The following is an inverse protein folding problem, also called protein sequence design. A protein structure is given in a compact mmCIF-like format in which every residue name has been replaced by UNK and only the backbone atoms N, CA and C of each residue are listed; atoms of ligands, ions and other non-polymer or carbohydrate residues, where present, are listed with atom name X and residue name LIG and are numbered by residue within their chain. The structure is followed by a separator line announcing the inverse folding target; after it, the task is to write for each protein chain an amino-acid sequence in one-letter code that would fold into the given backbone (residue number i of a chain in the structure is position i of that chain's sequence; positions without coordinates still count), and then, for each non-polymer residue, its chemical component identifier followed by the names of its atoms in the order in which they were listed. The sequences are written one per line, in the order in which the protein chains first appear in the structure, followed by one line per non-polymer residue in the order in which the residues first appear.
data_IF_649807988896
#
_entry.id   IF_649807988896
#
_cell.length_a   1.000
_cell.length_b   1.000
_cell.length_c   1.000
_cell.angle_alpha   90.00
_cell.angle_beta   90.00
_cell.angle_gamma   90.00
#
_symmetry.space_group_name_H-M   'P 1'
#
loop_
_entity.id
_entity.type
_entity.pdbx_description
1 polymer ?
#
# COMPACT_ATOMS: atom_id res chain seq x y z
N UNK A 1 9.44 -28.51 22.40
CA UNK A 1 9.09 -27.01 22.48
C UNK A 1 8.39 -26.43 22.06
N UNK A 2 7.50 -25.69 23.02
CA UNK A 2 6.12 -24.92 22.54
C UNK A 2 6.42 -23.42 22.67
N UNK A 3 7.00 -22.95 21.30
CA UNK A 3 7.48 -21.67 21.00
C UNK A 3 5.99 -20.64 21.34
N UNK A 4 5.64 -20.53 21.92
CA UNK A 4 4.89 -19.18 21.87
C UNK A 4 5.18 -17.93 21.03
N UNK A 5 4.32 -18.32 19.91
CA UNK A 5 4.53 -17.79 18.96
C UNK A 5 3.84 -15.87 19.30
N UNK A 6 4.89 -15.32 20.07
CA UNK A 6 4.48 -13.61 20.39
C UNK A 6 3.44 -13.17 19.50
N UNK A 7 2.44 -12.76 19.90
CA UNK A 7 1.20 -12.52 18.80
C UNK A 7 1.92 -11.13 18.45
N UNK A 8 1.54 -11.08 17.22
CA UNK A 8 1.81 -9.93 16.46
C UNK A 8 1.05 -8.58 16.55
N UNK A 9 1.88 -7.42 17.09
CA UNK A 9 0.48 -6.29 17.29
C UNK A 9 0.19 -5.56 16.47
N UNK A 10 -1.29 -5.54 16.30
CA UNK A 10 -1.71 -4.79 14.90
C UNK A 10 -1.74 -3.45 14.42
N UNK A 11 -0.80 -3.10 15.16
CA UNK A 11 -0.39 -1.84 15.37
C UNK A 11 0.89 -1.68 14.05
N UNK A 12 1.89 -3.30 14.01
CA UNK A 12 2.37 -3.18 12.91
C UNK A 12 2.54 -3.10 11.48
N UNK A 13 0.69 -3.34 11.35
CA UNK A 13 -0.03 -3.39 10.03
C UNK A 13 -0.27 -1.85 9.64
N UNK A 14 -0.99 -1.16 10.71
CA UNK A 14 -0.90 -0.21 10.21
C UNK A 14 0.57 0.82 10.07
N UNK A 15 1.29 1.11 10.20
CA UNK A 15 2.77 1.01 10.62
C UNK A 15 2.92 1.41 8.72
N UNK A 16 3.24 -0.37 8.57
CA UNK A 16 3.72 -1.10 7.30
C UNK A 16 2.94 -0.16 6.28
N UNK A 17 1.52 -0.17 6.10
CA UNK A 17 0.54 0.33 5.34
C UNK A 17 0.80 2.00 5.11
N UNK A 18 1.35 2.67 6.21
CA UNK A 18 1.47 3.92 6.13
C UNK A 18 3.25 4.26 5.14
N UNK A 19 4.04 3.49 6.00
CA UNK A 19 5.21 3.31 5.37
C UNK A 19 4.94 3.15 3.75
N UNK A 20 4.36 1.96 3.54
CA UNK A 20 3.95 1.62 1.90
C UNK A 20 3.56 2.88 1.25
N UNK A 21 2.73 3.27 1.73
CA UNK A 21 1.68 4.48 1.03
C UNK A 21 2.51 5.80 0.71
N UNK A 22 2.96 6.22 2.37
CA UNK A 22 4.24 7.42 2.32
C UNK A 22 4.84 7.06 0.46
N UNK A 23 5.56 6.21 0.62
CA UNK A 23 6.75 5.76 -0.30
C UNK A 23 6.12 5.83 -1.66
N UNK A 24 4.95 5.19 -2.06
CA UNK A 24 4.06 5.42 -3.17
C UNK A 24 3.74 7.05 -3.91
N UNK A 25 3.47 7.78 -2.50
CA UNK A 25 3.18 9.34 -2.62
C UNK A 25 4.66 9.56 -3.12
N UNK A 26 5.70 9.58 -2.04
CA UNK A 26 6.65 10.19 -2.47
C UNK A 26 7.51 9.86 -4.02
N UNK A 27 7.90 8.85 -3.96
CA UNK A 27 7.49 8.03 -5.69
C UNK A 27 6.39 9.12 -6.62
N UNK A 28 5.94 9.42 -6.54
CA UNK A 28 4.68 10.00 -7.45
C UNK A 28 5.02 11.28 -7.34
N UNK A 29 5.40 11.60 -6.35
CA UNK A 29 5.73 12.97 -6.94
C UNK A 29 7.72 13.52 -7.40
N UNK A 30 8.35 12.51 -6.80
CA UNK A 30 9.84 12.29 -7.52
C UNK A 30 9.29 12.03 -8.76
N UNK A 31 8.75 10.99 -9.46
CA UNK A 31 8.38 11.18 -11.01
C UNK A 31 7.63 11.94 -11.89
N UNK A 32 6.67 12.85 -11.11
CA UNK A 32 6.24 14.23 -11.37
C UNK A 32 7.30 15.15 -11.65
N UNK A 33 8.02 15.72 -11.61
CA UNK A 33 9.12 16.72 -12.04
C UNK A 33 8.08 17.67 -12.81
N UNK A 34 8.08 18.94 -13.06
CA UNK A 34 7.66 19.84 -14.22
C UNK A 34 8.19 19.83 -15.03
N UNK A 35 8.42 19.65 -16.27
CA UNK A 35 9.43 19.67 -17.40
C UNK A 35 9.65 18.25 -18.20
N UNK A 36 8.70 17.26 -17.66
CA UNK A 36 9.27 15.67 -17.92
C UNK A 36 7.99 15.71 -19.00
N UNK A 37 8.72 15.13 -20.39
CA UNK A 37 8.22 14.81 -21.66
C UNK A 37 6.89 14.17 -21.31
N UNK A 38 6.14 14.11 -22.69
CA UNK A 38 4.87 13.84 -22.30
C UNK A 38 5.02 11.90 -22.04
N UNK A 39 5.87 11.14 -22.94
CA UNK A 39 6.16 9.85 -22.74
C UNK A 39 6.78 9.71 -21.92
N UNK A 40 7.99 10.34 -21.21
CA UNK A 40 8.28 9.94 -20.02
C UNK A 40 7.08 9.87 -19.09
N UNK A 41 6.56 11.11 -18.70
CA UNK A 41 5.63 11.01 -17.94
C UNK A 41 4.86 10.26 -17.81
N UNK A 42 4.03 9.28 -18.76
CA UNK A 42 3.18 8.27 -19.16
C UNK A 42 3.77 6.77 -18.60
N UNK A 43 5.29 6.80 -19.07
CA UNK A 43 6.25 6.11 -18.56
C UNK A 43 6.41 5.66 -16.87
N UNK A 44 6.58 6.58 -16.28
CA UNK A 44 6.42 6.95 -14.83
C UNK A 44 5.47 6.69 -14.23
N UNK A 45 4.42 7.12 -14.65
CA UNK A 45 2.97 7.10 -14.16
C UNK A 45 2.58 5.43 -14.24
N UNK A 46 2.83 4.84 -15.42
CA UNK A 46 2.56 3.55 -15.12
C UNK A 46 3.08 2.77 -14.65
N UNK A 47 4.51 3.14 -14.19
CA UNK A 47 5.50 1.87 -13.59
C UNK A 47 5.06 2.37 -12.04
N UNK A 48 4.43 3.77 -11.58
CA UNK A 48 4.07 3.97 -10.11
C UNK A 48 2.97 3.56 -10.18
N UNK A 49 1.95 2.79 -10.85
CA UNK A 49 0.65 2.34 -11.11
C UNK A 49 0.72 0.83 -10.84
N UNK A 50 2.45 0.36 -11.41
CA UNK A 50 2.67 -1.38 -10.97
C UNK A 50 3.28 -0.85 -9.57
N UNK A 51 3.90 -0.36 -9.51
CA UNK A 51 4.33 -0.29 -7.73
C UNK A 51 2.89 0.12 -6.78
N UNK A 52 2.30 0.40 -7.02
CA UNK A 52 0.86 0.61 -5.87
C UNK A 52 0.32 -0.76 -6.23
N UNK A 53 0.30 -1.63 -7.64
CA UNK A 53 -0.58 -3.23 -7.34
C UNK A 53 0.29 -4.09 -6.48
N UNK A 54 1.86 -3.82 -6.64
CA UNK A 54 2.41 -4.86 -5.32
C UNK A 54 2.64 -4.26 -4.35
N UNK A 55 2.53 -2.79 -3.73
CA UNK A 55 2.55 -2.81 -2.49
C UNK A 55 1.31 -2.76 -2.24
N UNK A 56 0.38 -3.06 -2.52
CA UNK A 56 -1.30 -3.18 -2.36
C UNK A 56 -1.63 -4.38 -1.76
N UNK A 57 -1.12 -5.23 -2.77
CA UNK A 57 -0.75 -6.92 -2.57
C UNK A 57 0.14 -7.19 -1.23
N UNK A 58 1.22 -6.66 -1.09
CA UNK A 58 1.70 -7.46 0.08
C UNK A 58 1.83 -6.61 1.22
N UNK A 59 0.98 -5.64 1.40
CA UNK A 59 0.10 -4.59 2.31
C UNK A 59 -1.46 -5.96 3.04
N UNK A 60 -1.69 -6.65 1.95
CA UNK A 60 -2.88 -7.43 1.80
C UNK A 60 -2.92 -8.60 2.28
N UNK A 61 -1.37 -8.86 2.07
CA UNK A 61 -1.14 -10.57 2.51
C UNK A 61 -0.75 -9.96 3.61
N UNK A 62 0.50 -9.47 4.08
CA UNK A 62 0.93 -9.06 5.40
C UNK A 62 -0.52 -8.78 6.29
N UNK A 63 -1.21 -8.15 6.15
CA UNK A 63 -2.50 -7.93 6.69
C UNK A 63 -3.39 -9.09 6.84
N UNK A 64 -3.45 -10.16 6.06
CA UNK A 64 -4.45 -11.11 6.42
C UNK A 64 -3.51 -12.39 7.16
N UNK A 65 -1.77 -12.26 7.41
CA UNK A 65 -0.88 -13.32 7.98
C UNK A 65 -1.11 -12.82 8.94
N UNK A 66 -1.01 -11.63 9.41
CA UNK A 66 -1.34 -10.90 10.92
C UNK A 66 -2.28 -11.55 11.53
N UNK A 67 -3.38 -11.16 10.84
CA UNK A 67 -4.86 -11.23 11.46
C UNK A 67 -4.88 -13.11 11.58
N UNK A 68 -4.39 -13.95 10.61
CA UNK A 68 -4.50 -15.36 10.83
C UNK A 68 -3.74 -15.60 12.11
N UNK A 69 -2.27 -14.76 12.28
CA UNK A 69 -1.62 -15.00 13.54
C UNK A 69 -2.25 -14.98 14.92
N UNK A 70 -3.08 -14.07 14.55
CA UNK A 70 -4.16 -13.52 15.49
C UNK A 70 -5.42 -14.06 15.86
N UNK A 71 -5.47 -15.03 15.55
CA UNK A 71 -6.92 -15.75 14.96
C UNK A 71 -7.92 -15.14 15.18
N UNK A 72 -8.01 -13.70 14.57
CA UNK A 72 -9.11 -13.02 14.35
C UNK A 72 -9.62 -12.57 13.23
N UNK A 73 -10.36 -13.37 12.96
CA UNK A 73 -10.63 -13.06 11.28
C UNK A 73 -11.36 -11.79 10.90
N UNK A 74 -12.02 -11.28 11.68
CA UNK A 74 -12.69 -10.03 11.81
C UNK A 74 -12.09 -9.09 11.50
N UNK A 75 -10.37 -8.71 11.96
CA UNK A 75 -9.66 -8.20 11.71
C UNK A 75 -9.04 -8.37 9.95
N UNK A 76 -9.33 -9.95 9.45
CA UNK A 76 -8.79 -10.09 7.95
C UNK A 76 -10.07 -9.70 7.08
N UNK A 77 -10.84 -9.62 7.67
CA UNK A 77 -12.03 -8.92 6.33
C UNK A 77 -11.63 -7.45 6.26
N UNK A 78 -11.54 -6.86 7.53
CA UNK A 78 -11.05 -5.21 7.75
C UNK A 78 -10.00 -4.95 7.22
N UNK A 79 -9.00 -5.69 7.02
CA UNK A 79 -7.74 -5.69 6.06
C UNK A 79 -7.90 -5.49 4.51
N UNK A 80 -8.71 -6.46 4.19
CA UNK A 80 -9.57 -6.79 2.93
C UNK A 80 -10.11 -6.03 2.68
N UNK A 81 -11.07 -5.05 3.48
CA UNK A 81 -11.58 -3.83 2.98
C UNK A 81 -10.64 -3.09 2.65
N UNK A 82 -9.81 -2.39 3.80
CA UNK A 82 -8.82 -1.57 4.24
C UNK A 82 -8.32 -1.22 3.01
N UNK A 83 -7.26 -2.22 2.58
CA UNK A 83 -6.14 -1.72 1.96
C UNK A 83 -6.64 -1.17 0.58
N UNK A 84 -7.63 -2.32 -0.36
CA UNK A 84 -8.17 -1.64 -1.78
C UNK A 84 -8.28 -0.37 -1.43
N UNK A 85 -9.17 0.23 -0.46
CA UNK A 85 -9.37 1.66 -0.67
C UNK A 85 -8.62 2.48 0.03
N UNK A 86 -7.70 2.24 0.95
CA UNK A 86 -6.57 2.90 0.99
C UNK A 86 -5.67 3.60 -0.27
N UNK A 87 -5.43 2.13 -1.12
CA UNK A 87 -4.69 2.29 -2.31
C UNK A 87 -5.88 2.82 -3.38
N UNK A 88 -6.71 2.73 -3.43
CA UNK A 88 -7.39 4.02 -4.21
C UNK A 88 -7.49 5.09 -3.93
N UNK A 89 -7.83 6.02 -2.57
CA UNK A 89 -7.42 6.80 -2.16
C UNK A 89 -6.49 7.62 -3.08
N UNK A 90 -5.07 6.64 -2.49
CA UNK A 90 -3.91 7.35 -2.96
C UNK A 90 -4.07 7.17 -4.40
N UNK A 91 -4.49 6.17 -5.08
CA UNK A 91 -4.76 6.67 -6.93
C UNK A 91 -4.84 7.59 -7.48
N UNK A 92 -6.96 8.08 -6.78
CA UNK A 92 -7.44 9.17 -6.68
C UNK A 92 -6.56 10.49 -6.44
N UNK A 93 -5.74 10.34 -5.64
CA UNK A 93 -4.73 12.07 -5.06
C UNK A 93 -3.97 11.86 -6.23
N UNK A 94 -3.34 10.86 -6.74
CA UNK A 94 -2.23 10.81 -8.18
C UNK A 94 -2.88 11.26 -9.36
N UNK A 95 -4.48 10.92 -9.53
CA UNK A 95 -5.00 11.37 -10.94
C UNK A 95 -5.36 12.93 -10.37
N UNK A 96 -5.34 13.43 -9.38
CA UNK A 96 -6.04 14.79 -9.51
C UNK A 96 -4.72 15.95 -9.58
N UNK A 97 -3.65 14.84 -9.11
CA UNK A 97 -2.14 15.78 -9.69
C UNK A 97 -1.88 16.28 -10.68
N UNK A 98 -2.58 14.52 -11.16
CA UNK A 98 -1.62 14.15 -12.88
C UNK A 98 -2.82 15.47 -13.83
N UNK A 99 -3.72 16.03 -13.45
CA UNK A 99 -4.82 16.71 -14.28
C UNK A 99 -4.42 18.50 -14.41
#
# INVERSE_FOLDING_TARGET
MNETAKKLPFSYFFIFLTITTALEVLAFFLGMKPGTEEISGLIIFNSILGLSAILGFFSLMFGIVTSLRNKKISTAIFVVATVPLVYSLVFKLMMGIYR
#
